data_IF_903294279126
#
_entry.id   IF_903294279126
#
_cell.length_a   1.000
_cell.length_b   1.000
_cell.length_c   1.000
_cell.angle_alpha   90.00
_cell.angle_beta   90.00
_cell.angle_gamma   90.00
#
_symmetry.space_group_name_H-M   'P 1'
#
loop_
_entity.id
_entity.type
_entity.pdbx_description
1 polymer ?
#
# COMPACT_ATOMS: atom_id res chain seq x y z
N UNK A 1 -19.69 15.87 -4.68
CA UNK A 1 -19.26 15.16 -3.88
C UNK A 1 -17.40 14.61 -4.37
N UNK A 2 -16.39 15.44 -4.02
CA UNK A 2 -15.02 15.12 -4.50
C UNK A 2 -14.95 13.56 -4.00
N UNK A 3 -14.71 12.57 -4.60
CA UNK A 3 -13.94 11.25 -3.71
C UNK A 3 -12.30 12.08 -3.66
N UNK A 4 -12.11 11.62 -2.24
CA UNK A 4 -10.76 11.54 -2.29
C UNK A 4 -9.81 10.86 -3.23
N UNK A 5 -8.82 11.64 -4.14
CA UNK A 5 -7.78 11.19 -4.97
C UNK A 5 -7.35 9.52 -3.55
N UNK A 6 -7.20 8.34 -4.88
CA UNK A 6 -6.74 7.31 -4.62
C UNK A 6 -5.06 7.51 -4.33
N UNK A 7 -4.29 6.71 -3.40
CA UNK A 7 -3.04 7.06 -3.71
C UNK A 7 -2.16 6.01 -4.33
N UNK A 8 -2.14 6.58 -5.19
CA UNK A 8 -1.26 6.02 -6.40
C UNK A 8 -0.07 6.00 -6.42
N UNK A 9 0.80 4.70 -6.65
CA UNK A 9 2.37 4.83 -6.90
C UNK A 9 2.73 4.04 -8.33
N UNK A 10 3.39 4.66 -8.95
CA UNK A 10 3.18 4.25 -10.81
C UNK A 10 5.00 3.51 -10.54
N UNK A 11 4.93 2.63 -10.82
CA UNK A 11 6.21 1.52 -10.75
C UNK A 11 6.72 1.31 -12.12
N UNK A 12 8.12 1.51 -11.98
CA UNK A 12 8.55 1.12 -13.30
C UNK A 12 8.13 -0.59 -13.96
N UNK A 13 8.63 -1.12 -15.08
CA UNK A 13 8.54 -2.28 -15.74
C UNK A 13 8.72 -2.93 -14.95
N UNK A 14 7.48 -4.11 -14.58
CA UNK A 14 7.57 -4.87 -13.67
C UNK A 14 8.11 -6.59 -14.61
N UNK A 15 8.84 -7.45 -14.13
CA UNK A 15 9.34 -8.32 -15.37
C UNK A 15 8.59 -9.85 -14.65
N UNK A 16 8.14 -9.56 -13.46
CA UNK A 16 7.23 -10.83 -12.85
C UNK A 16 5.68 -10.60 -12.45
N UNK A 17 4.64 -11.07 -13.47
CA UNK A 17 3.12 -11.08 -13.58
C UNK A 17 2.56 -11.56 -12.68
N UNK A 18 3.12 -12.41 -11.60
CA UNK A 18 2.64 -12.55 -9.97
C UNK A 18 3.36 -12.15 -9.27
N UNK A 19 3.17 -10.67 -9.21
CA UNK A 19 3.97 -9.82 -7.99
C UNK A 19 2.45 -9.18 -7.25
N UNK A 20 2.35 -9.31 -6.28
CA UNK A 20 1.81 -8.91 -5.19
C UNK A 20 1.99 -8.01 -4.53
N UNK A 21 1.30 -6.86 -5.08
CA UNK A 21 1.36 -5.16 -4.85
C UNK A 21 1.22 -4.83 -3.35
N UNK A 22 1.28 -4.30 -2.01
CA UNK A 22 -0.16 -3.74 -0.90
C UNK A 22 0.48 -2.45 -0.61
N UNK A 23 -0.40 -1.76 -0.10
CA UNK A 23 0.03 -0.42 0.68
C UNK A 23 -0.70 -0.58 1.87
N UNK A 24 0.16 0.25 2.88
CA UNK A 24 -0.38 0.55 3.85
C UNK A 24 -0.86 2.02 4.21
N UNK A 25 -2.03 2.87 4.69
CA UNK A 25 -2.35 3.59 4.46
C UNK A 25 -2.55 4.21 6.37
N UNK A 26 -1.61 4.56 7.00
CA UNK A 26 -1.32 5.32 7.99
C UNK A 26 -1.74 7.01 8.72
N UNK A 27 -2.72 6.55 9.61
CA UNK A 27 -3.35 8.28 10.17
C UNK A 27 -2.01 8.30 11.51
N UNK A 28 -1.29 9.08 11.47
CA UNK A 28 -0.57 9.30 12.66
C UNK A 28 -1.07 10.16 13.76
N UNK A 29 -0.89 10.47 15.10
CA UNK A 29 -1.51 11.04 15.92
C UNK A 29 -1.66 12.96 15.82
N UNK A 30 -0.92 13.10 14.84
CA UNK A 30 -1.05 14.68 14.46
C UNK A 30 -1.91 14.54 13.62
N UNK A 31 -2.05 13.89 12.90
CA UNK A 31 -3.42 14.09 11.65
C UNK A 31 -2.75 13.70 10.55
N UNK A 32 -1.71 13.76 10.25
CA UNK A 32 -0.81 13.22 9.17
C UNK A 32 -1.27 11.65 8.30
N UNK A 33 -0.62 11.69 7.58
CA UNK A 33 -1.44 10.26 6.38
C UNK A 33 -0.32 9.90 6.49
N UNK A 34 0.75 8.73 6.21
CA UNK A 34 1.71 8.16 5.55
C UNK A 34 1.21 7.21 4.46
N UNK A 35 1.76 6.93 3.85
CA UNK A 35 1.39 5.62 2.73
C UNK A 35 2.85 5.11 2.99
N UNK A 36 2.65 3.45 2.66
CA UNK A 36 3.71 2.91 2.30
C UNK A 36 3.32 1.84 1.78
N UNK A 37 4.23 1.11 0.88
CA UNK A 37 3.96 0.24 -0.06
C UNK A 37 5.22 -0.97 -0.31
N UNK A 38 4.64 -2.13 -0.84
CA UNK A 38 5.55 -3.22 -0.70
C UNK A 38 5.11 -4.32 -2.18
N UNK A 39 5.84 -5.23 -1.84
CA UNK A 39 5.38 -6.54 -2.97
C UNK A 39 5.78 -7.89 -2.30
N UNK A 40 5.02 -8.98 -3.03
CA UNK A 40 5.54 -10.01 -2.60
C UNK A 40 4.99 -11.12 -4.00
N UNK A 41 6.10 -12.24 -3.77
CA UNK A 41 5.71 -12.73 -4.76
C UNK A 41 4.47 -13.85 -4.28
N UNK A 42 3.73 -13.81 -3.43
CA UNK A 42 2.71 -15.07 -3.25
C UNK A 42 1.13 -13.94 -2.62
N UNK A 43 0.01 -14.44 -2.99
CA UNK A 43 -1.08 -13.92 -2.14
C UNK A 43 -1.05 -13.83 -0.87
N UNK A 44 -0.81 -15.54 -0.52
CA UNK A 44 -0.59 -15.70 0.92
C UNK A 44 0.44 -14.91 1.93
N UNK A 45 1.90 -14.79 1.68
CA UNK A 45 2.26 -13.74 1.68
C UNK A 45 2.12 -12.12 2.18
N UNK A 46 1.06 -12.10 0.92
CA UNK A 46 0.68 -10.11 1.00
C UNK A 46 -0.02 -10.00 2.11
N UNK A 47 -1.22 -11.43 2.42
CA UNK A 47 -2.08 -11.49 3.80
C UNK A 47 -1.16 -11.61 4.51
N UNK A 48 -0.56 -12.26 5.06
CA UNK A 48 0.36 -12.40 6.34
C UNK A 48 0.81 -10.91 7.08
N UNK A 49 1.06 -10.31 5.98
CA UNK A 49 1.81 -8.73 6.42
C UNK A 49 0.50 -7.96 7.34
N UNK A 50 -0.61 -8.31 7.06
CA UNK A 50 -1.45 -7.89 8.17
C UNK A 50 -1.75 -7.94 9.97
N UNK A 51 -0.61 -9.29 9.58
CA UNK A 51 -0.47 -9.09 11.35
C UNK A 51 0.57 -8.81 11.95
N UNK A 52 1.46 -7.43 11.44
CA UNK A 52 2.50 -7.00 11.87
C UNK A 52 2.05 -5.85 11.97
N UNK A 53 1.22 -5.33 11.66
CA UNK A 53 0.04 -4.05 11.68
C UNK A 53 0.27 -3.25 12.76
N UNK A 54 -0.10 -4.25 13.99
CA UNK A 54 -0.65 -3.64 15.19
C UNK A 54 -0.06 -3.49 15.95
N UNK A 55 0.95 -4.17 15.57
CA UNK A 55 2.82 -3.62 16.30
C UNK A 55 3.54 -2.48 15.39
N UNK A 56 3.57 -3.06 14.17
CA UNK A 56 4.04 -1.49 13.50
C UNK A 56 3.25 -0.04 14.08
N UNK A 57 1.58 -0.11 14.03
CA UNK A 57 1.21 0.98 14.58
C UNK A 57 1.15 1.44 16.25
N UNK A 58 1.68 0.28 16.54
CA UNK A 58 1.97 0.67 18.10
C UNK A 58 3.44 1.21 18.47
N UNK A 59 4.27 0.89 17.67
CA UNK A 59 5.43 1.36 17.84
C UNK A 59 6.04 3.32 16.83
N UNK A 60 4.95 3.48 15.62
CA UNK A 60 4.93 4.26 14.94
C UNK A 60 4.32 5.39 15.44
N UNK A 61 3.40 5.25 16.36
CA UNK A 61 2.40 5.79 16.68
C UNK A 61 1.37 6.17 16.22
N UNK A 62 0.54 4.82 15.42
CA UNK A 62 -0.38 5.62 14.37
C UNK A 62 -1.30 5.58 15.07
N UNK A 63 -3.00 6.44 14.76
CA UNK A 63 -3.94 6.22 15.51
C UNK A 63 -4.85 5.24 14.67
N UNK A 64 -4.77 5.13 13.59
CA UNK A 64 -5.52 4.12 12.78
C UNK A 64 -4.37 3.94 11.06
N UNK A 65 -5.11 2.89 10.81
CA UNK A 65 -3.97 2.09 9.72
C UNK A 65 -5.45 0.80 8.81
N UNK A 66 -5.00 1.01 7.38
CA UNK A 66 -5.64 0.21 6.01
C UNK A 66 -4.76 -0.48 5.50
N UNK A 67 -4.91 -1.73 5.66
CA UNK A 67 -4.19 -2.55 4.50
C UNK A 67 -4.70 -2.92 3.36
N UNK A 68 -4.40 -2.56 2.15
CA UNK A 68 -4.82 -3.06 0.95
C UNK A 68 -3.86 -3.58 0.07
N UNK A 69 -4.26 -5.00 -0.66
CA UNK A 69 -3.40 -5.58 -1.77
C UNK A 69 -3.96 -5.26 -2.63
N UNK A 70 -3.48 -4.68 -3.79
CA UNK A 70 -3.79 -3.60 -4.66
C UNK A 70 -3.30 -4.26 -6.14
N UNK A 71 -4.34 -4.22 -7.37
CA UNK A 71 -3.70 -4.86 -8.12
C UNK A 71 -2.98 -3.71 -8.84
N UNK A 72 -2.21 -4.51 -9.43
CA UNK A 72 -1.70 -3.55 -10.76
C UNK A 72 -2.36 -2.87 -11.66
N UNK A 73 -2.47 -2.27 -12.57
CA UNK A 73 -2.92 -1.64 -13.45
C UNK A 73 -1.97 -1.35 -14.94
N UNK A 74 -1.90 -1.93 -16.05
CA UNK A 74 -1.22 -1.25 -17.17
C UNK A 74 -1.09 -0.38 -17.53
N UNK A 75 -0.66 0.75 -17.79
CA UNK A 75 -0.84 2.20 -18.29
C UNK A 75 0.06 1.93 -19.73
N UNK A 76 -0.50 2.04 -20.77
CA UNK A 76 0.54 2.79 -21.93
C UNK A 76 0.79 4.23 -22.15
N UNK A 77 0.04 4.78 -21.34
CA UNK A 77 1.08 6.65 -21.17
C UNK A 77 1.81 6.48 -20.37
N UNK A 78 2.67 7.01 -20.88
CA UNK A 78 4.18 7.30 -19.60
C UNK A 78 3.29 8.51 -18.89
N UNK A 79 4.21 8.36 -17.59
CA UNK A 79 4.05 9.43 -16.78
C UNK A 79 4.75 11.03 -16.99
N UNK A 80 3.45 11.61 -16.82
CA UNK A 80 4.43 13.16 -17.32
C UNK A 80 5.73 13.46 -16.65
#
# INVERSE_FOLDING_TARGET
MLSPVPYVKTIGPTASPFTHYWRIIATLANGKTEVFWGHTATLAEAKRKRLALDDAARQRGWRDHRFEIVALEASDTPPE
#
